data_IF_019348903016
#
_entry.id   IF_019348903016
#
_cell.length_a   1.000
_cell.length_b   1.000
_cell.length_c   1.000
_cell.angle_alpha   90.00
_cell.angle_beta   90.00
_cell.angle_gamma   90.00
#
_symmetry.space_group_name_H-M   'P 1'
#
loop_
_entity.id
_entity.type
_entity.pdbx_description
1 polymer ?
#
# COMPACT_ATOMS: atom_id res chain seq x y z
N UNK A 1 4.58 -17.64 3.39
CA UNK A 1 4.98 -18.83 2.21
C UNK A 1 5.78 -18.57 1.10
N UNK A 2 6.42 -18.66 1.06
CA UNK A 2 7.42 -18.50 -0.08
C UNK A 2 6.91 -20.05 -1.16
N UNK A 3 6.44 -20.28 -2.16
CA UNK A 3 6.48 -21.01 -3.34
C UNK A 3 7.28 -21.16 -4.29
N UNK A 4 7.19 -22.10 -5.48
CA UNK A 4 8.53 -22.44 -6.38
C UNK A 4 8.53 -21.19 -7.04
N UNK A 5 7.08 -20.47 -7.68
CA UNK A 5 7.13 -18.93 -8.07
C UNK A 5 7.61 -18.03 -7.89
N UNK A 6 7.69 -17.92 -6.56
CA UNK A 6 7.95 -16.96 -5.57
C UNK A 6 9.68 -16.67 -5.71
N UNK A 7 10.55 -17.66 -5.40
CA UNK A 7 11.47 -18.30 -5.22
C UNK A 7 11.92 -18.43 -6.61
N UNK A 8 11.44 -18.33 -7.79
CA UNK A 8 11.78 -18.39 -8.86
C UNK A 8 12.28 -16.61 -9.30
N UNK A 9 11.14 -16.28 -9.01
CA UNK A 9 11.46 -14.78 -9.99
C UNK A 9 11.90 -13.86 -8.66
N UNK A 10 12.10 -13.99 -7.28
CA UNK A 10 13.40 -13.39 -6.33
C UNK A 10 14.44 -13.43 -6.38
N UNK A 11 14.86 -14.53 -7.45
CA UNK A 11 16.37 -15.32 -7.71
C UNK A 11 17.10 -16.19 -6.30
N UNK A 12 15.58 -16.68 -5.66
CA UNK A 12 16.07 -17.49 -4.33
C UNK A 12 16.78 -18.50 -4.30
N UNK A 13 16.67 -19.21 -5.77
CA UNK A 13 17.18 -20.76 -5.82
C UNK A 13 17.96 -20.95 -5.53
N UNK A 14 19.18 -20.56 -5.23
CA UNK A 14 20.94 -20.27 -4.64
C UNK A 14 20.71 -20.85 -3.18
N UNK A 15 19.40 -20.31 -2.43
CA UNK A 15 19.48 -20.44 -1.37
C UNK A 15 18.22 -20.86 -0.84
N UNK A 16 17.34 -21.13 -1.28
CA UNK A 16 16.25 -21.92 -1.12
C UNK A 16 15.54 -22.83 -2.44
N UNK A 17 15.58 -24.17 -1.77
CA UNK A 17 15.30 -25.16 -2.94
C UNK A 17 13.73 -25.13 -3.18
N UNK A 18 13.69 -24.91 -4.63
CA UNK A 18 12.32 -24.65 -5.45
C UNK A 18 10.66 -25.83 -5.63
N UNK A 19 11.12 -26.75 -5.07
CA UNK A 19 10.38 -27.64 -4.95
C UNK A 19 10.13 -27.83 -2.95
N UNK A 20 10.82 -27.01 -2.99
CA UNK A 20 9.83 -27.01 -0.87
C UNK A 20 8.98 -25.71 -1.23
N UNK A 21 8.05 -25.86 -0.43
CA UNK A 21 7.25 -24.61 -0.02
C UNK A 21 7.59 -23.78 1.24
N UNK A 22 8.62 -22.86 1.46
CA UNK A 22 9.44 -22.46 2.56
C UNK A 22 8.03 -21.29 3.47
N UNK A 23 8.21 -21.71 4.61
CA UNK A 23 7.36 -20.85 5.77
C UNK A 23 8.34 -20.28 6.72
N UNK A 24 8.37 -19.49 7.00
CA UNK A 24 8.12 -18.48 8.31
C UNK A 24 7.90 -19.03 9.39
N UNK A 25 8.90 -19.52 10.56
CA UNK A 25 8.14 -20.27 11.72
C UNK A 25 8.28 -18.67 12.67
N UNK A 26 6.58 -18.29 12.65
CA UNK A 26 6.31 -17.34 13.34
C UNK A 26 4.61 -17.32 14.16
N UNK A 27 4.50 -17.12 15.16
CA UNK A 27 3.42 -17.33 15.91
C UNK A 27 2.14 -16.11 14.97
N UNK A 28 1.48 -16.45 14.67
CA UNK A 28 0.08 -15.42 14.20
C UNK A 28 -0.67 -15.03 14.92
N UNK A 29 -0.33 -14.06 15.42
CA UNK A 29 -1.60 -13.27 16.52
C UNK A 29 -2.92 -13.00 15.86
N UNK A 30 -3.87 -12.82 16.97
CA UNK A 30 -5.02 -12.19 16.75
C UNK A 30 -5.25 -11.20 15.33
N UNK A 31 -5.74 -10.78 14.35
CA UNK A 31 -6.01 -9.94 13.47
C UNK A 31 -6.18 -8.58 14.55
N UNK A 32 -5.75 -7.66 13.88
CA UNK A 32 -5.89 -5.98 14.51
C UNK A 32 -5.96 -4.81 13.33
N UNK A 33 -7.21 -4.30 13.67
CA UNK A 33 -7.91 -3.32 12.70
C UNK A 33 -7.63 -1.90 13.28
N UNK A 34 -6.47 -1.18 13.40
CA UNK A 34 -6.17 0.01 14.14
C UNK A 34 -6.71 1.16 13.08
N UNK A 35 -7.41 2.10 13.77
CA UNK A 35 -7.90 3.38 13.69
C UNK A 35 -7.76 4.64 14.23
N UNK A 36 -7.01 5.51 13.50
CA UNK A 36 -6.25 6.42 13.93
C UNK A 36 -7.27 7.94 13.70
N UNK A 37 -7.77 8.31 14.77
CA UNK A 37 -8.21 9.82 14.33
C UNK A 37 -6.75 10.67 14.40
N UNK A 38 -6.39 11.41 13.77
CA UNK A 38 -5.27 12.43 13.85
C UNK A 38 -5.26 14.05 13.77
N UNK A 39 -7.20 14.24 12.67
CA UNK A 39 -7.62 15.43 12.78
C UNK A 39 -8.74 15.09 12.59
N UNK A 40 -9.38 16.34 13.53
CA UNK A 40 -11.29 15.81 13.68
C UNK A 40 -11.33 15.48 12.73
N UNK A 41 -11.20 15.82 11.22
CA UNK A 41 -12.14 15.64 10.06
C UNK A 41 -10.88 14.30 9.15
N UNK A 42 -10.22 13.88 9.89
CA UNK A 42 -9.31 12.94 9.70
C UNK A 42 -9.25 11.46 10.11
N UNK A 43 -9.23 10.39 9.31
CA UNK A 43 -8.93 9.51 10.57
C UNK A 43 -8.10 8.18 8.90
N UNK A 44 -6.95 7.56 9.51
CA UNK A 44 -6.04 6.17 9.02
C UNK A 44 -6.53 5.14 9.28
N UNK A 45 -6.41 4.38 8.48
CA UNK A 45 -5.86 3.33 9.01
C UNK A 45 -5.12 2.35 8.51
N UNK A 46 -4.72 0.91 8.87
CA UNK A 46 -3.50 0.73 8.03
C UNK A 46 -3.64 -0.82 7.75
N UNK A 47 -3.25 -1.54 6.60
CA UNK A 47 -3.59 -3.24 6.24
C UNK A 47 -2.13 -3.32 5.85
N UNK A 48 -2.24 -4.59 6.13
CA UNK A 48 -0.99 -5.66 5.99
C UNK A 48 -1.41 -6.79 4.82
N UNK A 49 -1.15 -6.51 3.81
CA UNK A 49 -0.63 -7.82 2.48
C UNK A 49 -2.04 -7.90 2.29
N UNK A 50 -2.66 -9.27 2.45
CA UNK A 50 -4.02 -9.70 1.91
C UNK A 50 -5.05 -9.17 2.83
N UNK A 51 -4.52 -8.71 3.61
CA UNK A 51 -6.04 -7.34 4.53
C UNK A 51 -6.45 -6.39 3.24
N UNK A 52 -5.73 -5.83 2.48
CA UNK A 52 -5.94 -5.30 1.15
C UNK A 52 -6.91 -5.94 0.11
N UNK A 53 -6.79 -7.14 0.32
CA UNK A 53 -7.56 -7.93 -1.03
C UNK A 53 -9.10 -9.12 -0.01
N UNK A 54 -8.90 -9.16 0.83
CA UNK A 54 -9.54 -9.60 2.16
C UNK A 54 -10.88 -9.13 2.19
N UNK A 55 -12.02 -9.51 1.96
CA UNK A 55 -13.22 -8.85 2.45
C UNK A 55 -13.74 -8.98 3.47
N UNK A 56 -13.49 -10.26 3.93
CA UNK A 56 -13.86 -10.78 5.27
C UNK A 56 -12.85 -10.67 6.22
N UNK A 57 -12.97 -10.34 7.04
CA UNK A 57 -13.51 -9.65 7.87
C UNK A 57 -13.39 -8.17 7.69
N UNK A 58 -12.14 -7.88 6.97
CA UNK A 58 -11.28 -6.81 6.13
C UNK A 58 -12.24 -5.34 6.00
N UNK A 59 -12.96 -5.56 5.14
CA UNK A 59 -13.05 -4.66 4.12
C UNK A 59 -14.71 -4.27 4.94
N UNK A 60 -14.97 -5.12 5.46
CA UNK A 60 -16.45 -4.61 6.04
C UNK A 60 -16.33 -4.03 7.23
N UNK A 61 -15.48 -4.06 7.72
CA UNK A 61 -15.07 -3.27 9.00
C UNK A 61 -14.23 -1.72 8.43
N UNK A 62 -13.57 -1.76 7.46
CA UNK A 62 -13.19 -1.04 6.94
C UNK A 62 -13.77 0.30 6.52
N UNK A 63 -14.76 -0.27 5.39
CA UNK A 63 -16.38 0.30 5.00
C UNK A 63 -17.50 0.71 5.95
N UNK A 64 -17.27 -0.08 7.54
CA UNK A 64 -18.45 0.42 8.32
C UNK A 64 -17.46 1.79 8.98
N UNK A 65 -16.40 1.82 8.98
CA UNK A 65 -16.05 2.95 10.07
C UNK A 65 -15.65 3.89 9.00
N UNK A 66 -15.27 3.89 7.62
CA UNK A 66 -14.72 4.78 6.84
C UNK A 66 -13.58 5.74 7.30
N UNK A 67 -12.33 5.41 7.37
CA UNK A 67 -11.21 5.96 7.34
C UNK A 67 -11.05 6.54 5.96
N UNK A 68 -10.69 8.26 5.98
CA UNK A 68 -10.33 8.79 4.65
C UNK A 68 -8.75 8.51 3.79
N UNK A 69 -7.89 8.15 4.68
CA UNK A 69 -6.78 7.81 3.85
C UNK A 69 -6.36 5.78 4.63
N UNK A 70 -5.76 5.48 3.90
CA UNK A 70 -5.55 3.94 4.27
C UNK A 70 -4.31 3.72 3.88
N UNK A 71 -3.25 2.78 4.49
CA UNK A 71 -1.69 2.53 4.28
C UNK A 71 -1.60 1.29 4.57
N UNK A 72 -1.75 0.24 3.08
CA UNK A 72 -1.65 -0.87 2.69
C UNK A 72 0.20 -1.19 2.84
N UNK A 73 0.72 -2.02 3.43
CA UNK A 73 1.95 -2.15 3.36
C UNK A 73 2.18 -3.78 3.05
N UNK A 74 2.74 -3.85 1.64
CA UNK A 74 2.65 -4.69 1.29
C UNK A 74 4.19 -5.76 0.70
N UNK A 75 4.15 -7.30 0.81
CA UNK A 75 5.26 -8.09 0.45
C UNK A 75 5.02 -8.26 -0.92
N UNK A 76 5.00 -7.54 -1.73
CA UNK A 76 4.69 -7.87 -3.54
C UNK A 76 5.50 -6.82 -4.26
N UNK A 77 5.77 -7.70 -5.71
CA UNK A 77 6.62 -6.86 -6.29
C UNK A 77 5.89 -5.19 -6.52
N UNK A 78 6.48 -4.84 -7.72
CA UNK A 78 6.01 -3.45 -8.25
C UNK A 78 4.92 -2.78 -8.46
N UNK A 79 4.59 -2.03 -7.46
CA UNK A 79 3.17 -1.54 -7.31
C UNK A 79 2.53 -0.36 -8.34
N UNK A 80 2.36 -1.71 -9.77
CA UNK A 80 1.79 -1.17 -10.92
C UNK A 80 0.12 -0.77 -10.83
N UNK A 81 -0.67 -0.01 -12.06
CA UNK A 81 -1.56 0.21 -12.06
C UNK A 81 -2.82 -1.23 -12.15
N UNK A 82 -2.19 -2.03 -13.42
CA UNK A 82 -2.43 -3.12 -13.83
C UNK A 82 -2.37 -4.58 -12.74
N UNK A 83 -1.64 -4.06 -11.40
CA UNK A 83 -1.60 -4.81 -10.29
C UNK A 83 -2.60 -5.46 -9.16
N UNK A 84 -2.99 -6.82 -9.17
CA UNK A 84 -4.04 -6.93 -7.34
C UNK A 84 -4.11 -5.64 -6.77
N UNK A 85 -2.93 -4.95 -6.19
CA UNK A 85 -2.80 -3.92 -5.23
C UNK A 85 -3.34 -2.92 -5.32
N UNK A 86 -3.78 -2.39 -7.26
CA UNK A 86 -4.22 -1.42 -7.73
C UNK A 86 -5.77 -1.51 -7.90
N UNK A 87 -6.28 -2.38 -8.01
CA UNK A 87 -7.25 -2.84 -8.25
C UNK A 87 -8.29 -3.09 -7.00
N UNK A 88 -7.78 -3.63 -5.75
CA UNK A 88 -8.71 -3.59 -4.52
C UNK A 88 -8.32 -2.50 -4.08
N UNK A 89 -7.19 -1.37 -3.94
CA UNK A 89 -7.24 0.08 -3.57
C UNK A 89 -8.26 0.62 -3.98
N UNK A 90 -8.47 0.24 -5.87
CA UNK A 90 -9.88 1.03 -6.10
C UNK A 90 -11.38 0.70 -5.13
N UNK A 91 -11.24 -0.48 -4.83
CA UNK A 91 -12.71 -0.46 -4.41
C UNK A 91 -12.50 -0.06 -2.93
N UNK A 92 -11.92 0.32 -2.60
CA UNK A 92 -12.17 0.89 -0.88
C UNK A 92 -11.10 2.61 -1.03
N UNK A 93 -11.08 2.80 -2.35
CA UNK A 93 -11.28 4.57 -2.88
C UNK A 93 -12.67 4.62 -3.54
N UNK A 94 -13.22 3.54 -4.01
CA UNK A 94 -14.59 3.78 -4.26
C UNK A 94 -15.59 3.77 -3.20
N UNK A 95 -15.65 3.15 -2.15
CA UNK A 95 -16.39 2.53 -1.22
C UNK A 95 -15.53 2.07 -0.19
N UNK A 96 -14.88 2.69 0.94
CA UNK A 96 -16.12 3.97 1.39
C UNK A 96 -15.73 5.84 1.06
N UNK A 97 -14.78 5.62 -0.42
CA UNK A 97 -14.42 7.04 -0.36
C UNK A 97 -12.70 7.36 0.04
N UNK A 98 -11.79 6.31 0.34
CA UNK A 98 -10.67 6.47 0.77
C UNK A 98 -9.52 6.80 -0.13
N UNK A 99 -8.63 7.57 0.32
CA UNK A 99 -7.80 7.91 -0.42
C UNK A 99 -6.60 6.30 0.05
N UNK A 100 -6.27 5.75 -0.68
CA UNK A 100 -5.30 4.50 -0.66
C UNK A 100 -4.33 4.36 -0.54
N UNK A 101 -3.10 4.61 -0.43
CA UNK A 101 -1.49 4.04 -0.53
C UNK A 101 -1.18 2.84 -0.18
N UNK A 102 -0.71 2.13 -1.29
CA UNK A 102 -0.09 0.97 -1.27
C UNK A 102 1.49 1.15 -1.12
N UNK A 103 2.40 0.40 -0.44
CA UNK A 103 3.49 0.65 -0.35
C UNK A 103 4.47 -0.85 -0.43
N UNK A 104 5.65 -1.37 -0.67
CA UNK A 104 6.30 -2.74 -0.88
C UNK A 104 7.44 -2.40 -0.75
N UNK A 105 8.40 -3.37 -0.59
CA UNK A 105 9.78 -3.17 -0.10
C UNK A 105 10.43 -3.25 -1.35
N UNK A 106 11.51 -2.35 -1.60
CA UNK A 106 12.63 -1.99 -2.63
C UNK A 106 13.67 -2.79 -2.70
N UNK A 107 13.76 -3.92 -1.60
CA UNK A 107 14.71 -4.98 -1.50
C UNK A 107 13.94 -6.23 -2.41
N UNK A 108 13.01 -6.10 -2.07
CA UNK A 108 12.34 -7.13 -3.09
C UNK A 108 12.13 -7.14 -4.28
N UNK A 109 11.59 -5.56 -4.58
CA UNK A 109 11.65 -5.19 -6.11
C UNK A 109 12.97 -5.25 -6.40
N UNK A 110 13.90 -4.78 -6.11
CA UNK A 110 15.19 -4.88 -6.81
C UNK A 110 16.00 -5.97 -6.96
N UNK A 111 15.54 -7.47 -6.17
CA UNK A 111 15.88 -8.69 -6.37
C UNK A 111 15.20 -9.36 -7.98
N UNK A 112 14.02 -8.77 -7.42
CA UNK A 112 13.06 -9.25 -8.96
C UNK A 112 13.37 -8.53 -10.44
N UNK A 113 14.14 -7.35 -9.94
CA UNK A 113 14.52 -6.67 -11.28
C UNK A 113 16.05 -7.21 -11.59
N UNK A 114 16.76 -7.36 -10.81
CA UNK A 114 18.16 -8.14 -10.92
C UNK A 114 18.03 -9.99 -11.60
N UNK A 115 16.96 -10.48 -11.17
CA UNK A 115 16.17 -11.78 -11.75
C UNK A 115 15.91 -11.54 -12.91
N UNK A 116 15.75 -10.42 -13.43
CA UNK A 116 15.06 -10.64 -14.85
C UNK A 116 13.78 -10.89 -15.71
N UNK A 117 13.04 -11.82 -14.78
CA UNK A 117 11.88 -11.76 -15.27
C UNK A 117 10.91 -11.07 -15.48
N UNK A 118 10.75 -10.32 -15.18
CA UNK A 118 9.63 -8.71 -15.15
C UNK A 118 10.50 -7.57 -16.09
N UNK A 119 9.54 -6.80 -16.88
CA UNK A 119 10.04 -5.40 -17.11
C UNK A 119 10.37 -4.56 -15.64
N UNK A 120 11.60 -4.18 -15.80
CA UNK A 120 12.32 -3.06 -14.67
C UNK A 120 11.71 -2.32 -14.02
N UNK A 121 10.89 -2.25 -12.86
CA UNK A 121 10.06 -0.86 -12.34
C UNK A 121 11.12 -0.85 -10.84
N UNK A 122 10.87 0.88 -10.58
CA UNK A 122 10.87 1.29 -9.52
C UNK A 122 10.41 1.95 -8.33
N UNK A 123 8.37 1.72 -8.68
CA UNK A 123 7.56 2.17 -8.37
C UNK A 123 7.75 0.91 -6.85
N UNK A 124 7.87 1.90 -5.70
CA UNK A 124 7.91 1.45 -4.43
C UNK A 124 6.57 1.10 -3.79
N UNK A 125 5.63 2.27 -4.76
CA UNK A 125 4.25 2.36 -4.35
C UNK A 125 3.42 3.04 -5.11
N UNK A 126 2.11 3.06 -4.50
CA UNK A 126 0.55 3.72 -5.31
C UNK A 126 -0.24 4.33 -4.41
N UNK A 127 -0.31 5.58 -5.38
CA UNK A 127 -1.80 6.42 -4.09
C UNK A 127 -2.72 5.87 -5.08
N UNK A 128 -3.80 5.73 -4.74
CA UNK A 128 -5.31 5.85 -5.33
C UNK A 128 -6.41 6.48 -4.49
N UNK A 129 -6.46 7.92 -5.20
CA UNK A 129 -7.49 8.32 -4.40
C UNK A 129 -8.85 8.27 -4.45
N UNK A 130 -9.98 8.89 -3.90
CA UNK A 130 -11.22 8.77 -4.39
C UNK A 130 -11.82 9.48 -5.46
N UNK A 131 -11.12 10.19 -6.21
CA UNK A 131 -11.69 11.03 -6.83
C UNK A 131 -10.87 9.59 -8.19
N UNK A 132 -10.59 8.63 -7.83
CA UNK A 132 -10.37 7.67 -9.37
C UNK A 132 -9.02 8.00 -9.48
N UNK A 133 -8.10 8.91 -9.68
CA UNK A 133 -6.74 9.12 -10.03
C UNK A 133 -5.95 7.92 -9.34
N UNK A 134 -4.94 7.74 -10.14
CA UNK A 134 -3.73 6.62 -9.78
C UNK A 134 -2.46 6.90 -9.81
N UNK A 135 -1.60 6.86 -9.08
CA UNK A 135 0.00 7.82 -9.37
C UNK A 135 1.06 6.82 -8.38
N UNK A 136 1.90 6.01 -9.33
CA UNK A 136 2.98 5.06 -8.42
C UNK A 136 3.77 6.14 -7.72
N UNK A 137 4.19 6.14 -6.60
CA UNK A 137 5.28 6.24 -5.79
C UNK A 137 7.08 5.51 -6.64
N UNK A 138 7.66 6.23 -7.11
CA UNK A 138 8.58 6.17 -7.57
C UNK A 138 10.22 6.50 -6.59
N UNK A 139 10.96 5.46 -6.06
CA UNK A 139 11.81 5.56 -5.70
C UNK A 139 12.88 4.74 -6.91
N UNK A 140 13.25 6.07 -7.52
CA UNK A 140 14.89 5.51 -8.40
C UNK A 140 15.86 5.14 -8.08
N UNK A 141 16.60 4.64 -8.56
CA UNK A 141 17.98 3.91 -8.37
C UNK A 141 18.58 5.15 -7.13
N UNK A 142 19.92 4.49 -6.21
CA UNK A 142 21.08 5.43 -5.54
C UNK A 142 20.09 6.69 -5.15
N UNK A 143 18.76 6.86 -4.67
CA UNK A 143 17.85 7.16 -3.31
C UNK A 143 17.71 6.47 -2.56
N UNK A 144 17.57 7.16 -1.26
CA UNK A 144 17.47 6.27 0.06
C UNK A 144 15.78 6.51 0.31
N UNK A 145 14.97 7.31 -0.45
CA UNK A 145 13.71 7.18 0.33
C UNK A 145 12.39 7.94 -0.93
N UNK A 146 11.22 8.28 -0.23
CA UNK A 146 10.32 9.12 -1.00
C UNK A 146 9.43 10.33 0.32
N UNK A 147 9.80 11.45 -0.39
CA UNK A 147 9.31 12.43 0.61
C UNK A 147 7.92 12.24 -0.70
N UNK A 148 7.02 12.03 0.17
CA UNK A 148 5.47 12.28 -0.03
C UNK A 148 4.77 13.46 0.37
N UNK A 149 4.01 14.29 -0.51
CA UNK A 149 3.19 15.62 0.14
C UNK A 149 1.64 15.01 -0.28
N UNK A 150 0.66 14.86 1.08
CA UNK A 150 -0.72 14.61 1.00
C UNK A 150 -1.20 16.34 1.18
N UNK A 151 -1.98 16.16 0.06
CA UNK A 151 -2.94 17.97 0.92
C UNK A 151 -4.58 17.03 1.01
N UNK A 152 -5.35 18.01 1.89
CA UNK A 152 -6.91 17.63 2.16
C UNK A 152 -7.64 18.70 2.03
N UNK A 153 -8.83 18.41 1.16
CA UNK A 153 -9.91 19.34 1.31
C UNK A 153 -10.85 19.24 1.86
N UNK A 154 -11.82 19.80 2.26
CA UNK A 154 -13.10 19.71 3.39
C UNK A 154 -14.12 18.89 2.12
N UNK A 155 -14.96 17.57 2.94
CA UNK A 155 -15.48 16.78 2.62
C UNK A 155 -16.74 17.02 3.22
N UNK A 156 -17.75 16.95 2.21
CA UNK A 156 -19.39 16.39 2.54
C UNK A 156 -19.03 14.60 2.70
N UNK A 157 -19.66 14.07 3.55
CA UNK A 157 -19.90 12.91 4.32
C UNK A 157 -21.04 12.35 4.29
N UNK A 158 -21.72 11.03 4.30
CA UNK A 158 -23.44 10.54 4.49
C UNK A 158 -22.86 9.16 5.72
N UNK A 159 -23.54 9.32 6.34
CA UNK A 159 -23.86 8.45 7.63
C UNK A 159 -24.74 6.99 6.74
N UNK A 160 -24.54 6.16 6.97
CA UNK A 160 -25.84 4.94 6.53
C UNK A 160 -26.99 4.99 6.67
N UNK A 161 -27.85 6.13 7.83
CA UNK A 161 -28.97 5.83 7.88
C UNK A 161 -29.32 7.87 7.08
N UNK A 162 -28.36 8.11 6.48
CA UNK A 162 -28.26 9.39 5.45
C UNK A 162 -27.79 11.04 6.28
N UNK A 163 -27.84 10.89 7.18
CA UNK A 163 -27.26 12.39 7.99
C UNK A 163 -26.02 12.64 7.30
N UNK A 164 -25.97 13.98 7.16
CA UNK A 164 -24.89 14.76 6.00
C UNK A 164 -23.77 15.20 7.54
N UNK A 165 -22.75 15.11 7.36
CA UNK A 165 -21.57 15.71 8.32
C UNK A 165 -20.50 16.36 7.13
N UNK A 166 -19.98 17.57 7.44
CA UNK A 166 -19.22 18.27 6.85
C UNK A 166 -17.84 18.37 7.72
N UNK A 167 -17.73 17.23 8.72
CA UNK A 167 -16.50 17.07 9.29
C UNK A 167 -15.45 15.39 8.98
N UNK A 168 -15.15 15.96 7.52
CA UNK A 168 -14.75 15.17 6.99
C UNK A 168 -13.57 15.31 5.99
N UNK A 169 -12.95 14.73 5.35
CA UNK A 169 -11.73 15.61 4.56
C UNK A 169 -11.29 14.35 3.62
N UNK A 170 -11.39 14.84 2.07
CA UNK A 170 -10.99 14.41 1.13
C UNK A 170 -9.02 14.47 0.78
N UNK A 171 -8.71 13.18 0.69
CA UNK A 171 -7.19 13.57 0.91
C UNK A 171 -6.60 13.36 -0.62
N UNK A 172 -5.57 14.08 -1.41
CA UNK A 172 -5.05 14.19 -2.79
C UNK A 172 -3.27 13.98 -2.50
N UNK A 173 -3.33 13.23 -3.86
CA UNK A 173 -1.68 13.58 -3.98
C UNK A 173 -1.35 15.01 -4.21
N UNK A 174 -0.79 15.56 -3.50
CA UNK A 174 0.61 17.14 -4.12
C UNK A 174 1.95 16.75 -4.75
N UNK A 175 2.43 15.93 -4.28
CA UNK A 175 3.76 16.05 -4.69
C UNK A 175 4.64 14.48 -3.90
N UNK A 176 5.53 14.01 -5.05
CA UNK A 176 6.58 13.36 -4.49
C UNK A 176 7.90 13.85 -4.91
N UNK A 177 9.20 13.54 -3.75
CA UNK A 177 10.42 13.66 -4.28
C UNK A 177 11.13 12.91 -3.86
N UNK A 178 12.31 12.23 -4.19
CA UNK A 178 12.61 11.27 -3.78
C UNK A 178 14.15 11.96 -3.24
N UNK A 179 15.03 11.11 -2.35
CA UNK A 179 15.43 11.75 -1.02
C UNK A 179 16.91 10.93 -1.27
N UNK A 180 18.03 11.67 -1.38
CA UNK A 180 19.12 11.45 -1.25
C UNK A 180 19.90 11.77 -0.30
N UNK A 181 20.49 10.75 0.43
CA UNK A 181 20.94 11.18 1.71
C UNK A 181 22.27 11.01 1.32
N UNK A 182 23.41 12.69 1.54
CA UNK A 182 24.69 12.69 2.12
C UNK A 182 25.38 11.27 2.36
N UNK A 183 26.47 11.20 1.97
CA UNK A 183 27.38 10.05 2.88
C UNK A 183 27.17 10.54 4.42
N UNK A 184 27.12 10.17 5.50
CA UNK A 184 27.93 10.35 6.78
C UNK A 184 29.28 11.15 6.52
N UNK A 185 29.21 12.67 7.36
CA UNK A 185 30.39 12.72 7.07
C UNK A 185 31.49 12.63 8.40
N UNK A 186 32.21 11.72 8.29
CA UNK A 186 33.54 11.22 8.81
C UNK A 186 34.30 12.15 9.85
#
# INVERSE_FOLDING_TARGET
MLDRSQISNYGLASSLRPNVDWWESHEIERRELNFFQFRKDAVFSSLICEDLARNDPCHEIIRSVGPNLVFSLLMDGPQLEGRWPARYASTLADDPGCTVLTFSSYGLIRRGNENGTFGVSHSVGLLRDSGGQTRQILLPPDHQGVLLTLGSDRAVDFTIDGRETTNASSWHFISQRAIKVPPPTI
#
